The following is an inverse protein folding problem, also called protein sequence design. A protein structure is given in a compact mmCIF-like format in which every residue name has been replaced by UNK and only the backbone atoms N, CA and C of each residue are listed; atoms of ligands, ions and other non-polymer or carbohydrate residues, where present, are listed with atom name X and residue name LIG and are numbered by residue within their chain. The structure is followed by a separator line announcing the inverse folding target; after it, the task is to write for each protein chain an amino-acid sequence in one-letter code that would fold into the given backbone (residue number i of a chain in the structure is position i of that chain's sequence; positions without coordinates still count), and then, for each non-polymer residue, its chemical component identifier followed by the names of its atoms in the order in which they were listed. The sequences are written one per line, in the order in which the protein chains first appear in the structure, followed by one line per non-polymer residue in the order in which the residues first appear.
data_IF_629800256917
#
_entry.id   IF_629800256917
#
_cell.length_a   1.000
_cell.length_b   1.000
_cell.length_c   1.000
_cell.angle_alpha   90.00
_cell.angle_beta   90.00
_cell.angle_gamma   90.00
#
_symmetry.space_group_name_H-M   'P 1'
#
loop_
_entity.id
_entity.type
_entity.pdbx_description
1 polymer ?
#
# COMPACT_ATOMS: atom_id res chain seq x y z
N UNK A 1 -20.10 16.10 -35.91
CA UNK A 1 -20.53 15.37 -34.69
C UNK A 1 -19.67 14.09 -34.61
N UNK A 2 -18.66 13.66 -33.69
CA UNK A 2 -17.92 12.84 -32.97
C UNK A 2 -16.33 13.11 -32.63
N UNK A 3 -16.71 13.52 -30.94
CA UNK A 3 -15.56 13.78 -30.50
C UNK A 3 -15.09 12.65 -30.63
N UNK A 4 -13.79 12.04 -30.95
CA UNK A 4 -13.15 11.32 -30.91
C UNK A 4 -11.86 11.41 -29.36
N UNK A 5 -12.67 11.02 -28.39
CA UNK A 5 -11.61 11.21 -27.17
C UNK A 5 -10.20 10.19 -27.45
N UNK A 6 -9.05 10.88 -27.77
CA UNK A 6 -7.85 10.61 -28.04
C UNK A 6 -7.54 10.24 -26.24
N UNK A 7 -7.68 9.07 -25.66
CA UNK A 7 -7.38 8.61 -25.22
C UNK A 7 -5.55 8.36 -25.31
N UNK A 8 -4.60 9.32 -24.55
CA UNK A 8 -3.42 8.59 -25.15
C UNK A 8 -2.98 7.73 -23.90
N UNK A 9 -3.07 6.54 -24.03
CA UNK A 9 -2.50 5.14 -23.87
C UNK A 9 -1.03 4.87 -23.55
N UNK A 10 -0.86 5.60 -22.58
CA UNK A 10 0.96 5.25 -22.38
C UNK A 10 1.03 3.78 -21.36
N UNK A 11 2.51 3.75 -21.58
CA UNK A 11 2.79 2.40 -20.72
C UNK A 11 2.17 2.75 -19.10
N UNK A 12 2.76 3.90 -18.67
CA UNK A 12 2.48 4.38 -17.09
C UNK A 12 1.41 4.59 -16.96
N UNK A 13 0.03 4.72 -17.41
CA UNK A 13 -1.78 5.05 -17.28
C UNK A 13 -1.84 3.67 -16.56
N UNK A 14 -2.81 4.28 -15.44
CA UNK A 14 -3.37 3.04 -14.33
C UNK A 14 -4.28 2.75 -15.51
N UNK A 15 -4.57 0.68 -15.30
CA UNK A 15 -5.65 0.78 -15.47
C UNK A 15 -6.51 -0.13 -14.56
N UNK A 16 -7.32 -0.72 -14.34
CA UNK A 16 -8.57 -1.16 -13.66
C UNK A 16 -8.26 -2.98 -13.93
N UNK A 17 -8.06 -3.64 -13.20
CA UNK A 17 -8.21 -5.18 -13.49
C UNK A 17 -8.31 -5.90 -12.12
N UNK A 18 -9.86 -6.66 -12.47
CA UNK A 18 -9.62 -7.92 -11.33
C UNK A 18 -10.10 -6.97 -10.00
N UNK A 19 -10.71 -5.87 -9.80
CA UNK A 19 -10.64 -4.65 -8.99
C UNK A 19 -9.65 -3.95 -8.40
N UNK A 20 -8.62 -4.28 -8.79
CA UNK A 20 -6.91 -3.47 -8.81
C UNK A 20 -6.97 -2.29 -9.59
N UNK A 21 -6.71 -1.06 -8.75
CA UNK A 21 -5.78 -0.27 -10.15
C UNK A 21 -4.24 -0.54 -10.09
N UNK A 22 -3.93 -0.80 -11.58
CA UNK A 22 -2.10 -1.35 -11.29
C UNK A 22 -1.93 -0.45 -12.78
N UNK A 23 -0.63 -0.03 -11.84
CA UNK A 23 0.50 1.08 -12.94
C UNK A 23 1.79 0.01 -12.97
N UNK A 24 1.70 0.00 -14.01
CA UNK A 24 3.15 -0.76 -14.42
C UNK A 24 4.48 0.23 -14.20
N UNK A 25 5.93 -0.67 -13.37
CA UNK A 25 6.78 0.31 -12.99
C UNK A 25 7.68 -0.93 -13.11
N UNK A 26 9.17 -0.34 -12.28
CA UNK A 26 10.13 -1.50 -11.76
C UNK A 26 9.97 -2.11 -10.93
N UNK A 27 9.39 -1.36 -10.14
CA UNK A 27 8.67 -2.38 -8.82
C UNK A 27 7.46 -1.93 -9.06
N UNK A 28 6.64 -3.42 -8.65
CA UNK A 28 5.54 -3.10 -8.54
C UNK A 28 4.47 -3.96 -7.35
N UNK A 29 4.90 -2.70 -6.01
CA UNK A 29 4.10 -3.43 -4.38
C UNK A 29 2.43 -3.55 -4.86
N UNK A 30 2.52 -4.47 -3.72
CA UNK A 30 0.75 -4.43 -3.56
C UNK A 30 0.73 -3.53 -2.13
N UNK A 31 -0.58 -2.34 -2.49
CA UNK A 31 -0.69 -1.73 -1.10
C UNK A 31 -2.25 -2.22 -0.28
N UNK A 32 -2.35 -2.52 0.61
CA UNK A 32 -3.53 -2.80 1.06
C UNK A 32 -3.85 -1.67 2.19
N UNK A 33 -5.23 -0.79 2.30
CA UNK A 33 -5.68 -0.14 3.31
C UNK A 33 -6.92 -0.70 3.93
N UNK A 34 -7.17 -0.11 4.61
CA UNK A 34 -8.52 0.20 5.48
C UNK A 34 -9.27 1.33 4.77
N UNK A 35 -10.80 1.25 5.51
CA UNK A 35 -11.85 2.17 5.09
C UNK A 35 -11.14 3.97 5.96
N UNK A 36 -10.20 3.83 6.65
CA UNK A 36 -9.97 5.46 7.04
C UNK A 36 -8.56 5.84 5.81
N UNK A 37 -7.99 5.57 4.95
CA UNK A 37 -7.58 6.06 3.42
C UNK A 37 -8.29 5.64 2.32
N UNK A 38 -7.91 6.75 1.74
CA UNK A 38 -8.67 6.68 -0.33
C UNK A 38 -7.11 7.14 -1.00
N UNK A 39 -7.75 5.95 -2.42
CA UNK A 39 -6.45 6.42 -3.26
C UNK A 39 -5.85 7.30 -2.85
N UNK A 40 -6.16 8.39 -3.01
CA UNK A 40 -5.79 10.15 -3.00
C UNK A 40 -4.23 10.13 -2.18
N UNK A 41 -4.61 9.21 -1.04
CA UNK A 41 -4.14 10.04 -0.05
C UNK A 41 -2.87 8.36 0.12
N UNK A 42 -3.00 7.63 -0.90
CA UNK A 42 -2.07 6.14 -0.80
C UNK A 42 -0.98 6.64 -2.21
N UNK A 43 -1.59 7.61 -2.88
CA UNK A 43 -1.14 7.42 -4.45
C UNK A 43 0.42 8.17 -4.19
N UNK A 44 0.51 8.95 -3.32
CA UNK A 44 2.28 10.00 -2.72
C UNK A 44 2.92 8.82 -2.62
N UNK A 45 2.45 8.27 -1.59
CA UNK A 45 3.25 6.55 -1.40
C UNK A 45 3.81 5.73 -2.55
N UNK A 46 3.30 5.84 -3.51
CA UNK A 46 3.34 4.90 -4.56
C UNK A 46 3.74 5.65 -5.93
N UNK A 47 5.29 5.77 -5.72
CA UNK A 47 5.41 6.98 -6.71
C UNK A 47 5.69 6.37 -8.52
N UNK A 48 6.02 4.83 -8.63
CA UNK A 48 6.75 3.92 -9.74
C UNK A 48 5.67 3.48 -10.01
N UNK A 49 5.73 2.04 -9.72
CA UNK A 49 4.60 1.26 -10.40
C UNK A 49 3.44 0.80 -8.96
N UNK A 50 2.35 0.16 -9.16
CA UNK A 50 1.63 -0.09 -8.06
C UNK A 50 0.61 -1.10 -8.28
N UNK A 51 0.60 -1.82 -7.53
CA UNK A 51 -1.04 -2.90 -7.33
C UNK A 51 -1.98 -2.27 -6.10
N UNK A 52 -3.18 -1.67 -6.35
CA UNK A 52 -4.00 -1.05 -5.29
C UNK A 52 -5.10 -1.49 -5.65
N UNK A 53 -5.93 -2.15 -4.43
CA UNK A 53 -7.25 -2.35 -4.55
C UNK A 53 -8.28 -1.09 -4.88
N UNK A 54 -9.30 -1.11 -5.46
CA UNK A 54 -10.18 -0.40 -5.92
C UNK A 54 -11.11 0.43 -4.81
N UNK A 55 -11.04 -1.16 -3.94
CA UNK A 55 -11.57 -0.81 -2.57
C UNK A 55 -11.05 -1.38 -1.30
N UNK A 56 -11.22 -0.80 -0.03
CA UNK A 56 -10.57 -1.31 1.42
C UNK A 56 -10.47 -2.50 1.39
N UNK A 57 -8.97 -3.27 2.02
CA UNK A 57 -9.01 -4.77 1.94
C UNK A 57 -9.66 -4.77 3.63
N UNK A 58 -10.40 -3.97 4.17
CA UNK A 58 -10.26 -3.99 6.32
C UNK A 58 -11.05 -5.23 6.02
N UNK A 59 -12.35 -5.33 5.46
CA UNK A 59 -13.13 -6.85 6.00
C UNK A 59 -12.66 -7.92 5.52
N UNK A 60 -11.37 -8.22 4.54
CA UNK A 60 -11.03 -9.36 3.73
C UNK A 60 -10.42 -10.19 4.47
N UNK A 61 -10.94 -11.49 5.01
CA UNK A 61 -10.68 -12.60 5.36
C UNK A 61 -9.18 -13.08 4.88
N UNK A 62 -8.53 -12.81 3.66
CA UNK A 62 -7.14 -12.82 3.30
C UNK A 62 -6.96 -12.13 2.42
N UNK A 63 -5.41 -12.10 2.46
CA UNK A 63 -4.71 -10.80 1.34
C UNK A 63 -5.31 -11.73 -0.25
N UNK A 64 -4.50 -10.45 -0.73
CA UNK A 64 -4.78 -10.89 -2.24
C UNK A 64 -3.25 -12.42 -2.63
N UNK A 65 -3.84 -13.14 -3.74
CA UNK A 65 -3.16 -14.01 -3.76
C UNK A 65 -2.24 -13.61 -4.55
N UNK A 66 -0.86 -13.98 -4.66
CA UNK A 66 0.51 -13.45 -4.95
C UNK A 66 1.48 -13.51 -5.10
N UNK A 67 2.73 -13.21 -5.48
CA UNK A 67 3.98 -13.20 -5.00
C UNK A 67 4.43 -12.04 -5.12
N UNK A 68 4.60 -11.57 -3.84
CA UNK A 68 4.94 -10.00 -3.83
C UNK A 68 6.16 -9.57 -2.69
N UNK A 69 6.89 -8.70 -3.91
CA UNK A 69 8.02 -8.61 -3.36
C UNK A 69 8.31 -7.68 -2.15
N UNK A 70 7.21 -6.39 -2.49
CA UNK A 70 7.16 -5.78 -1.16
C UNK A 70 5.98 -5.38 -1.15
N UNK A 71 5.16 -5.34 0.19
CA UNK A 71 3.69 -4.94 0.42
C UNK A 71 3.57 -3.84 1.33
N UNK A 72 3.26 -3.11 1.28
CA UNK A 72 2.71 -2.17 1.78
C UNK A 72 1.58 -1.57 2.67
N UNK A 73 1.25 -2.21 3.57
CA UNK A 73 -0.03 -2.04 4.89
C UNK A 73 -0.10 -0.94 5.36
N UNK A 74 -1.70 -0.06 5.04
CA UNK A 74 -2.08 1.09 5.84
C UNK A 74 -3.17 0.75 6.83
N UNK A 75 -3.01 1.29 7.70
CA UNK A 75 -3.74 1.12 8.95
C UNK A 75 -4.21 -0.07 9.19
N UNK A 76 -5.27 -0.31 9.41
CA UNK A 76 -5.78 -1.87 9.75
C UNK A 76 -5.46 -2.91 9.13
N UNK A 77 -5.13 -3.15 7.94
CA UNK A 77 -4.04 -4.05 7.26
C UNK A 77 -2.95 -4.24 7.77
N UNK A 78 -1.87 -3.62 8.60
CA UNK A 78 -1.40 -4.49 9.16
C UNK A 78 -1.25 -5.52 9.25
N UNK A 79 -2.72 -6.53 9.78
CA UNK A 79 -3.06 -7.13 10.16
C UNK A 79 -2.60 -8.72 9.53
N UNK A 80 -2.68 -7.88 7.93
CA UNK A 80 -2.39 -8.80 7.06
C UNK A 80 -0.48 -9.18 6.62
N UNK A 81 0.01 -9.23 7.82
CA UNK A 81 1.35 -9.02 7.62
C UNK A 81 1.87 -10.22 7.61
N UNK A 82 1.18 -11.16 8.80
CA UNK A 82 1.62 -12.56 8.60
C UNK A 82 1.24 -13.53 7.56
N UNK A 83 0.68 -13.05 6.85
CA UNK A 83 -0.19 -13.74 5.58
C UNK A 83 1.51 -13.92 4.10
N UNK A 84 2.30 -12.69 4.64
CA UNK A 84 3.50 -12.63 3.74
C UNK A 84 4.71 -12.27 4.06
N UNK A 85 4.89 -13.71 4.77
CA UNK A 85 6.70 -14.16 4.97
C UNK A 85 8.04 -13.43 4.17
N UNK A 86 7.76 -13.55 2.80
CA UNK A 86 8.44 -13.74 2.23
C UNK A 86 9.09 -12.11 1.63
N UNK A 87 7.71 -11.65 2.41
CA UNK A 87 7.86 -10.26 0.90
C UNK A 87 8.33 -9.08 2.25
N UNK A 88 8.91 -7.64 1.73
CA UNK A 88 9.65 -7.05 1.97
C UNK A 88 8.21 -6.24 2.80
N UNK A 89 8.25 -5.70 4.06
CA UNK A 89 6.79 -5.20 4.27
C UNK A 89 6.80 -3.29 4.61
N UNK A 90 6.08 -2.87 4.88
CA UNK A 90 6.35 -1.30 4.86
C UNK A 90 4.68 -0.82 5.52
N UNK A 91 5.01 -0.19 6.57
CA UNK A 91 3.45 -0.15 7.07
C UNK A 91 3.12 1.32 7.12
N UNK A 92 2.48 2.15 7.03
CA UNK A 92 2.04 3.11 6.86
C UNK A 92 0.74 3.12 8.07
N UNK A 93 1.15 4.07 9.17
CA UNK A 93 -0.39 4.39 10.36
C UNK A 93 -0.60 3.10 10.52
N UNK A 94 0.11 2.16 10.85
CA UNK A 94 -0.70 0.55 11.75
C UNK A 94 -0.94 1.24 13.04
N UNK A 95 -1.75 0.23 13.40
CA UNK A 95 -2.62 0.65 14.94
C UNK A 95 -1.74 0.53 15.90
N UNK A 96 -1.77 0.96 16.93
CA UNK A 96 -1.28 1.12 18.37
C UNK A 96 -0.71 -0.02 18.75
N UNK A 97 0.52 0.26 19.31
CA UNK A 97 1.12 -1.80 19.66
C UNK A 97 1.19 -2.45 18.66
N UNK A 98 1.21 -2.33 17.70
CA UNK A 98 0.96 -3.23 16.46
C UNK A 98 2.45 -4.25 16.30
N UNK A 99 2.35 -5.53 16.99
CA UNK A 99 3.78 -6.09 16.67
C UNK A 99 4.45 -6.27 15.44
N UNK A 100 5.16 -5.51 15.16
CA UNK A 100 6.25 -5.42 13.95
C UNK A 100 7.17 -6.76 13.60
N UNK A 101 6.29 -7.61 12.59
CA UNK A 101 7.44 -8.48 12.16
C UNK A 101 9.26 -7.96 11.86
N UNK A 102 9.73 -9.29 11.40
CA UNK A 102 11.13 -9.07 11.54
C UNK A 102 11.41 -8.52 9.85
N UNK A 103 11.10 -8.82 8.96
CA UNK A 103 10.62 -8.64 7.09
C UNK A 103 10.30 -6.92 7.26
N UNK A 104 9.94 -6.62 8.41
CA UNK A 104 9.81 -5.07 8.13
C UNK A 104 10.33 -3.96 7.45
N UNK A 105 10.51 -3.38 6.19
CA UNK A 105 12.06 -2.53 5.94
C UNK A 105 11.04 -1.12 6.33
N UNK A 106 10.21 -0.87 6.58
CA UNK A 106 9.62 0.89 6.69
C UNK A 106 8.67 0.83 7.29
N UNK A 107 8.35 1.53 8.50
CA UNK A 107 7.60 2.20 9.43
C UNK A 107 7.30 3.64 8.70
N UNK A 108 5.93 4.07 8.41
CA UNK A 108 5.86 5.46 8.31
C UNK A 108 4.55 5.97 9.64
N UNK A 109 4.75 6.74 10.55
CA UNK A 109 3.89 7.19 11.62
C UNK A 109 3.15 8.57 11.05
N UNK A 110 1.75 8.65 10.93
CA UNK A 110 1.49 10.06 11.56
C UNK A 110 2.01 10.49 12.81
N UNK A 111 2.57 11.76 12.32
CA UNK A 111 3.11 12.64 12.90
C UNK A 111 2.31 13.54 14.32
N UNK A 112 2.31 12.48 15.27
CA UNK A 112 1.65 13.15 16.38
C UNK A 112 2.25 13.67 17.57
N UNK A 113 2.28 15.04 18.53
CA UNK A 113 3.14 15.45 18.85
C UNK A 113 3.61 14.21 20.46
N UNK A 114 5.13 14.20 20.07
CA UNK A 114 5.33 13.86 21.22
C UNK A 114 5.17 11.92 21.61
N UNK A 115 5.80 10.88 21.11
CA UNK A 115 6.38 9.95 22.07
C UNK A 115 7.32 9.19 21.68
N UNK A 116 8.18 8.08 22.84
CA UNK A 116 9.31 7.78 21.85
C UNK A 116 8.97 6.84 21.32
N UNK A 117 9.89 6.37 20.29
CA UNK A 117 10.42 5.06 19.24
C UNK A 117 11.63 4.83 19.91
N UNK A 118 11.76 3.35 20.21
CA UNK A 118 12.72 2.71 20.29
C UNK A 118 13.66 1.91 18.52
N UNK A 119 14.89 2.41 18.21
CA UNK A 119 15.79 1.93 17.37
C UNK A 119 15.56 1.63 15.98
N UNK A 120 14.13 1.64 15.38
CA UNK A 120 13.89 1.92 14.24
C UNK A 120 14.17 2.71 13.17
N UNK A 121 14.67 2.81 11.98
CA UNK A 121 14.27 4.02 11.23
C UNK A 121 12.90 4.55 10.88
N UNK A 122 12.38 5.39 11.12
CA UNK A 122 11.03 6.09 11.41
C UNK A 122 10.84 6.79 10.78
N UNK A 123 10.63 6.95 9.15
CA UNK A 123 9.69 8.54 9.17
C UNK A 123 8.42 9.02 8.64
N UNK A 124 8.33 10.56 9.17
CA UNK A 124 7.07 10.77 9.60
C UNK A 124 6.43 11.56 7.81
N UNK A 125 5.60 11.65 7.89
CA UNK A 125 4.73 12.18 7.07
C UNK A 125 3.72 12.86 7.15
#
# INVERSE_FOLDING_TARGET
MCLCVFGFRNERTPTVEKGFVVRSGHSMPLALYDDAWNLKTILPFLKDGYRLPVRSWQNRKSAPPGAYQTVWLFGECAHFAAQFPDAELIFVSPPENFPLPKNTLKVFLKRFRESHSQGKEVEYY
#
